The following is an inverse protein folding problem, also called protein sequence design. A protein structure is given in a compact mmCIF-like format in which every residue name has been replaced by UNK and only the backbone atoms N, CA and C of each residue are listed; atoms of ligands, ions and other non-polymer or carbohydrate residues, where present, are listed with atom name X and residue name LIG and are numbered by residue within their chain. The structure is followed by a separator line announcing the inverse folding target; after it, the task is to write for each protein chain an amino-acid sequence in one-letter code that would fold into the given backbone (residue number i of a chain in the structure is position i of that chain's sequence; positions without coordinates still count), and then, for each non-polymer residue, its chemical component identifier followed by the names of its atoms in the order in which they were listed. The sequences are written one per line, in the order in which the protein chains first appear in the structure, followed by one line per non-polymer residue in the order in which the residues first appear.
data_IF_431710416908
#
_entry.id   IF_431710416908
#
_cell.length_a   1.000
_cell.length_b   1.000
_cell.length_c   1.000
_cell.angle_alpha   90.00
_cell.angle_beta   90.00
_cell.angle_gamma   90.00
#
_symmetry.space_group_name_H-M   'P 1'
#
loop_
_entity.id
_entity.type
_entity.pdbx_description
1 polymer ?
#
# COMPACT_ATOMS: atom_id res chain seq x y z
N UNK A 1 0.13 -19.90 -3.65
CA UNK A 1 1.46 -19.65 -4.05
C UNK A 1 1.90 -18.63 -2.55
N UNK A 2 3.21 -18.12 -1.91
CA UNK A 2 3.42 -17.58 -0.62
C UNK A 2 4.88 -17.90 -0.88
N UNK A 3 5.73 -16.75 -0.32
CA UNK A 3 6.71 -16.87 0.16
C UNK A 3 7.30 -16.99 1.60
N UNK A 4 7.63 -17.99 1.88
CA UNK A 4 8.31 -18.05 3.44
C UNK A 4 9.50 -17.88 4.07
N UNK A 5 9.51 -17.05 5.18
CA UNK A 5 10.76 -16.99 5.95
C UNK A 5 10.76 -17.58 7.32
N UNK A 6 11.83 -18.63 7.48
CA UNK A 6 12.10 -19.09 8.91
C UNK A 6 12.75 -18.23 9.10
N UNK A 7 12.80 -18.78 10.91
CA UNK A 7 13.09 -17.71 11.62
C UNK A 7 14.26 -19.46 12.28
N UNK A 8 15.78 -18.68 12.65
CA UNK A 8 16.67 -19.35 12.91
C UNK A 8 17.20 -19.07 14.45
N UNK A 9 17.09 -20.15 15.37
CA UNK A 9 17.68 -20.39 16.70
C UNK A 9 19.02 -20.96 16.34
N UNK A 10 19.62 -20.66 17.96
CA UNK A 10 20.46 -22.24 18.18
C UNK A 10 19.93 -22.97 18.54
N UNK A 11 19.89 -24.37 18.31
CA UNK A 11 19.51 -25.61 18.95
C UNK A 11 18.03 -25.49 18.25
N UNK A 12 17.43 -24.71 17.03
CA UNK A 12 16.31 -24.51 16.86
C UNK A 12 15.15 -24.82 17.94
N UNK A 13 15.38 -23.55 18.72
CA UNK A 13 14.82 -23.66 20.23
C UNK A 13 13.52 -22.65 19.90
N UNK A 14 11.89 -22.89 19.92
CA UNK A 14 11.02 -21.80 19.67
C UNK A 14 11.31 -20.91 20.88
N UNK A 15 10.73 -19.27 20.39
CA UNK A 15 10.62 -18.29 21.33
C UNK A 15 9.22 -18.58 21.83
N UNK A 16 9.27 -17.96 23.24
CA UNK A 16 8.11 -17.66 23.87
C UNK A 16 6.88 -16.95 23.32
N UNK A 17 5.63 -17.47 23.67
CA UNK A 17 4.33 -17.18 22.83
C UNK A 17 4.55 -15.47 23.53
N UNK A 18 4.66 -15.19 24.97
CA UNK A 18 5.03 -14.29 25.70
C UNK A 18 6.03 -13.13 24.94
N UNK A 19 7.10 -13.56 24.81
CA UNK A 19 8.18 -12.60 23.69
C UNK A 19 7.52 -12.20 22.53
N UNK A 20 6.86 -12.84 21.78
CA UNK A 20 6.02 -12.69 20.76
C UNK A 20 5.16 -11.80 20.54
N UNK A 21 4.17 -11.90 21.88
CA UNK A 21 3.38 -11.26 21.70
C UNK A 21 3.73 -9.65 22.48
N UNK A 22 4.94 -9.05 23.23
CA UNK A 22 5.51 -8.12 23.48
C UNK A 22 5.50 -7.43 22.49
N UNK A 23 6.54 -8.16 21.54
CA UNK A 23 6.69 -7.10 20.38
C UNK A 23 5.28 -7.02 19.21
N UNK A 24 4.62 -7.52 19.16
CA UNK A 24 3.34 -7.27 18.21
C UNK A 24 2.59 -6.21 19.03
N UNK A 25 2.61 -6.48 20.06
CA UNK A 25 2.01 -5.24 20.89
C UNK A 25 2.45 -3.86 20.43
N UNK A 26 3.67 -3.49 20.39
CA UNK A 26 4.21 -2.19 19.56
C UNK A 26 3.44 -1.93 18.16
N UNK A 27 3.14 -3.19 17.48
CA UNK A 27 2.68 -2.72 15.89
C UNK A 27 1.29 -2.66 16.27
N UNK A 28 0.39 -1.84 15.77
CA UNK A 28 -0.63 -1.64 15.74
C UNK A 28 -1.70 -2.15 14.92
N UNK A 29 -1.07 -2.57 13.70
CA UNK A 29 -1.20 -3.19 12.49
C UNK A 29 -1.62 -4.85 12.93
N UNK A 30 -0.88 -5.30 14.04
CA UNK A 30 -1.02 -6.97 14.61
C UNK A 30 -2.35 -7.07 14.87
N UNK A 31 -3.47 -8.22 14.36
CA UNK A 31 -4.32 -8.28 14.61
C UNK A 31 -4.11 -9.40 15.90
N UNK A 32 -4.92 -9.90 16.96
CA UNK A 32 -4.78 -10.67 18.07
C UNK A 32 -4.70 -12.39 17.80
N UNK A 33 -3.36 -12.87 18.08
CA UNK A 33 -3.43 -14.24 17.81
C UNK A 33 -4.41 -15.16 17.80
N UNK A 34 -4.45 -15.93 16.73
CA UNK A 34 -5.51 -17.12 16.62
C UNK A 34 -4.68 -18.34 16.55
N UNK A 35 -5.51 -19.89 17.75
CA UNK A 35 -4.41 -20.64 17.63
C UNK A 35 -5.52 -21.95 17.01
N UNK A 36 -4.82 -22.12 15.99
CA UNK A 36 -5.90 -23.65 15.44
C UNK A 36 -5.02 -25.01 15.57
N UNK A 37 -5.15 -25.78 15.54
CA UNK A 37 -4.58 -27.08 15.19
C UNK A 37 -3.16 -27.33 15.76
N UNK A 38 -2.66 -26.34 16.60
CA UNK A 38 -1.12 -26.39 17.63
C UNK A 38 -0.20 -25.51 16.72
N UNK A 39 -1.23 -24.86 15.91
CA UNK A 39 -0.68 -23.61 14.99
C UNK A 39 -1.02 -22.14 15.81
N UNK A 40 -0.17 -21.45 16.04
CA UNK A 40 -0.51 -19.93 16.48
C UNK A 40 0.06 -18.96 15.58
N UNK A 41 -1.17 -17.75 15.28
CA UNK A 41 -0.93 -17.00 14.28
C UNK A 41 -1.22 -15.90 14.52
N UNK A 42 -0.26 -15.09 14.15
CA UNK A 42 -0.53 -13.26 14.11
C UNK A 42 -0.72 -12.45 12.56
N UNK A 43 -1.94 -12.47 12.50
CA UNK A 43 -1.98 -11.69 11.05
C UNK A 43 -1.88 -10.09 10.92
N UNK A 44 -0.51 -9.81 10.62
CA UNK A 44 -0.62 -7.72 9.97
C UNK A 44 -1.36 -7.65 9.03
N UNK A 45 -2.07 -6.49 9.18
CA UNK A 45 -3.10 -5.81 8.12
C UNK A 45 -2.87 -4.38 8.50
N UNK A 46 -2.57 -3.90 7.16
CA UNK A 46 -2.55 -2.24 7.32
C UNK A 46 -3.45 -2.07 5.98
N UNK A 47 -4.85 -1.42 6.94
CA UNK A 47 -5.51 -0.92 6.23
C UNK A 47 -5.18 0.40 5.28
N UNK A 48 -4.75 1.05 5.06
CA UNK A 48 -3.99 2.19 4.11
C UNK A 48 -3.61 1.87 3.13
N UNK A 49 -2.34 0.85 3.30
CA UNK A 49 -1.69 -0.01 2.14
C UNK A 49 -2.39 -1.12 1.60
N UNK A 50 -3.33 -1.84 2.29
CA UNK A 50 -4.03 -3.33 2.05
C UNK A 50 -2.89 -4.18 2.22
N UNK A 51 -1.35 -4.07 2.77
CA UNK A 51 -0.67 -4.97 3.17
C UNK A 51 -0.92 -5.68 3.87
N UNK A 52 -0.83 -6.95 3.96
CA UNK A 52 -1.16 -8.29 4.85
C UNK A 52 -0.20 -9.47 4.56
N UNK A 53 0.08 -9.63 5.55
CA UNK A 53 0.75 -10.83 5.93
C UNK A 53 0.74 -11.65 7.30
N UNK A 54 1.07 -13.10 7.13
CA UNK A 54 1.22 -13.68 8.56
C UNK A 54 2.40 -14.45 9.42
N UNK A 55 2.62 -14.22 10.24
CA UNK A 55 3.67 -14.98 11.21
C UNK A 55 2.62 -16.04 12.08
N UNK A 56 3.95 -17.19 11.78
CA UNK A 56 3.01 -18.63 12.65
C UNK A 56 4.03 -19.41 13.30
N UNK A 57 3.50 -19.67 14.53
CA UNK A 57 4.39 -20.40 15.30
C UNK A 57 3.94 -22.17 15.68
N UNK A 58 4.89 -22.62 15.17
CA UNK A 58 4.26 -23.97 15.01
C UNK A 58 5.39 -24.88 16.30
N UNK A 59 4.62 -26.01 16.83
CA UNK A 59 5.44 -26.82 17.48
C UNK A 59 6.59 -27.43 16.92
N UNK A 60 7.95 -27.31 17.22
CA UNK A 60 8.79 -27.97 16.66
C UNK A 60 9.44 -28.50 17.57
N UNK A 61 10.61 -29.82 17.54
CA UNK A 61 11.13 -30.25 18.64
C UNK A 61 12.55 -30.11 18.32
N UNK A 62 12.90 -29.03 19.39
CA UNK A 62 14.39 -28.69 18.83
C UNK A 62 15.57 -30.05 18.95
N UNK A 63 16.34 -29.69 18.20
CA UNK A 63 17.95 -30.71 17.93
C UNK A 63 18.55 -30.41 18.91
N UNK A 64 19.45 -31.49 18.80
CA UNK A 64 20.65 -31.70 19.37
C UNK A 64 21.68 -30.60 19.58
N UNK A 65 22.46 -29.57 19.89
CA UNK A 65 23.93 -29.20 19.71
C UNK A 65 23.22 -27.62 19.85
N UNK A 66 24.16 -26.48 19.01
CA UNK A 66 24.01 -24.96 19.30
C UNK A 66 24.12 -24.74 17.93
N UNK A 67 24.08 -25.89 17.15
CA UNK A 67 24.26 -25.00 15.54
C UNK A 67 22.71 -24.69 15.28
N UNK A 68 22.40 -23.30 14.43
CA UNK A 68 21.07 -22.58 14.27
C UNK A 68 20.39 -23.47 12.86
N UNK A 69 19.11 -23.77 13.74
CA UNK A 69 18.04 -24.29 12.98
C UNK A 69 16.42 -24.17 13.52
N UNK A 70 15.69 -24.11 12.48
CA UNK A 70 14.60 -23.58 12.65
C UNK A 70 14.18 -23.60 13.43
N UNK A 71 13.49 -22.55 14.25
CA UNK A 71 12.64 -22.81 15.78
C UNK A 71 10.97 -22.67 15.53
N UNK A 72 10.57 -23.40 14.83
CA UNK A 72 9.30 -22.82 14.20
C UNK A 72 8.68 -22.07 13.73
N UNK A 73 9.17 -20.59 14.63
CA UNK A 73 8.60 -19.46 13.48
C UNK A 73 8.83 -19.32 12.30
N UNK A 74 7.52 -18.77 11.45
CA UNK A 74 7.65 -18.08 9.94
C UNK A 74 7.02 -17.24 9.62
N UNK A 75 7.27 -16.11 9.09
CA UNK A 75 6.85 -15.36 8.00
C UNK A 75 6.25 -16.37 6.70
N UNK A 76 4.96 -15.82 6.32
CA UNK A 76 4.18 -15.87 4.66
C UNK A 76 3.55 -14.45 4.41
N UNK A 77 4.33 -14.10 2.92
CA UNK A 77 3.67 -13.39 2.27
C UNK A 77 3.76 -13.41 0.87
N UNK A 78 2.22 -13.08 0.77
CA UNK A 78 1.45 -13.81 -0.80
C UNK A 78 2.34 -13.15 -2.07
N UNK A 79 2.39 -14.42 -2.58
CA UNK A 79 2.87 -13.95 -4.22
C UNK A 79 1.86 -13.34 -5.06
N UNK A 80 1.52 -12.74 -6.51
CA UNK A 80 1.01 -12.30 -7.10
C UNK A 80 0.40 -10.89 -6.44
N UNK A 81 1.65 -10.09 -5.83
CA UNK A 81 1.13 -8.49 -5.31
C UNK A 81 2.14 -7.70 -5.97
N UNK A 82 1.96 -6.47 -5.56
CA UNK A 82 3.02 -5.55 -5.86
C UNK A 82 4.41 -5.55 -5.04
N UNK A 83 5.30 -5.48 -5.67
CA UNK A 83 6.81 -5.45 -4.72
C UNK A 83 6.79 -4.77 -3.31
N UNK A 84 5.96 -3.52 -2.82
CA UNK A 84 5.62 -3.20 -1.86
C UNK A 84 4.98 -3.39 -0.79
N UNK A 85 4.45 -4.98 -0.66
CA UNK A 85 4.33 -5.41 -0.01
C UNK A 85 5.20 -6.53 0.56
N UNK A 86 6.56 -7.01 0.37
CA UNK A 86 7.65 -7.11 0.24
C UNK A 86 8.16 -5.83 0.92
N UNK A 87 8.22 -4.80 0.65
CA UNK A 87 9.10 -3.63 1.03
C UNK A 87 8.71 -3.52 2.68
N UNK A 88 7.31 -3.39 2.47
CA UNK A 88 6.29 -2.91 4.21
C UNK A 88 6.91 -4.26 4.82
N UNK A 89 6.54 -5.89 4.62
CA UNK A 89 6.90 -6.30 5.38
C UNK A 89 8.60 -7.11 6.31
N UNK A 90 9.37 -6.45 4.96
CA UNK A 90 10.95 -7.16 5.38
C UNK A 90 11.00 -6.23 6.72
N UNK A 91 11.42 -4.53 7.01
CA UNK A 91 11.73 -4.29 8.29
C UNK A 91 10.93 -4.44 9.22
N UNK A 92 9.33 -4.72 9.10
CA UNK A 92 8.51 -5.47 10.25
C UNK A 92 9.08 -7.13 10.85
N UNK A 93 9.24 -7.85 9.83
CA UNK A 93 9.87 -9.37 10.06
C UNK A 93 11.06 -9.15 10.49
N UNK A 94 12.29 -8.38 9.85
CA UNK A 94 13.53 -8.47 10.38
C UNK A 94 13.45 -7.92 11.45
N UNK A 95 12.58 -6.91 12.25
CA UNK A 95 12.43 -6.27 13.69
C UNK A 95 12.18 -7.19 14.85
N UNK A 96 11.32 -8.32 14.48
CA UNK A 96 10.67 -9.48 15.42
C UNK A 96 11.96 -10.49 15.69
N UNK A 97 12.96 -10.72 14.19
CA UNK A 97 14.35 -11.13 14.40
C UNK A 97 15.21 -10.56 15.44
N UNK A 98 15.44 -9.27 15.35
CA UNK A 98 16.45 -8.64 16.37
C UNK A 98 15.74 -8.49 17.85
N UNK A 99 14.21 -8.04 17.54
CA UNK A 99 13.58 -8.18 19.28
C UNK A 99 13.58 -9.74 20.48
N UNK A 100 13.44 -10.62 19.50
CA UNK A 100 13.54 -12.34 19.89
C UNK A 100 15.64 -12.92 19.67
N UNK A 101 16.23 -11.75 19.10
CA UNK A 101 17.77 -12.71 18.80
C UNK A 101 18.03 -13.78 17.75
N UNK A 102 17.00 -13.97 17.18
CA UNK A 102 16.83 -14.71 16.30
C UNK A 102 17.56 -14.23 14.47
N UNK A 103 17.86 -15.74 14.02
CA UNK A 103 18.42 -15.20 12.70
C UNK A 103 16.96 -15.48 11.43
N UNK A 104 17.20 -15.58 10.56
CA UNK A 104 16.42 -15.18 9.22
C UNK A 104 16.83 -16.32 8.30
N UNK A 105 16.16 -17.29 7.13
CA UNK A 105 16.72 -17.78 6.42
C UNK A 105 15.18 -17.43 5.19
N UNK A 106 15.88 -18.53 4.05
CA UNK A 106 14.75 -18.62 2.49
C UNK A 106 14.01 -20.43 3.51
N UNK A 107 12.88 -19.96 3.47
CA UNK A 107 11.97 -21.02 4.30
C UNK A 107 11.89 -22.46 3.05
N UNK A 108 12.48 -21.83 1.54
CA UNK A 108 12.06 -22.97 0.68
C UNK A 108 13.26 -23.82 0.24
N UNK A 109 14.06 -23.24 0.95
CA UNK A 109 15.70 -23.48 0.63
C UNK A 109 16.29 -24.06 1.91
N UNK A 110 15.96 -23.30 3.01
CA UNK A 110 16.58 -23.90 4.79
C UNK A 110 17.90 -22.84 4.65
N UNK A 111 18.23 -21.84 3.49
CA UNK A 111 19.38 -20.97 3.27
C UNK A 111 19.86 -20.01 4.31
N UNK A 112 20.31 -19.76 5.24
CA UNK A 112 20.20 -18.73 6.21
C UNK A 112 20.79 -17.24 5.21
N UNK A 113 19.96 -15.93 5.60
CA UNK A 113 20.30 -14.93 5.11
C UNK A 113 21.72 -14.25 5.14
N UNK A 114 22.50 -13.93 4.75
CA UNK A 114 23.73 -13.50 4.68
C UNK A 114 23.67 -12.36 5.61
N UNK A 115 23.50 -11.30 5.50
CA UNK A 115 22.95 -10.36 5.92
C UNK A 115 22.93 -10.27 7.50
N UNK A 116 23.62 -9.32 8.31
CA UNK A 116 23.15 -9.33 9.91
C UNK A 116 21.42 -8.89 9.97
N UNK A 117 20.55 -9.23 10.81
CA UNK A 117 19.61 -8.92 10.44
C UNK A 117 19.03 -7.47 10.96
N UNK A 118 19.67 -6.72 11.40
CA UNK A 118 19.93 -5.79 11.72
C UNK A 118 20.37 -4.39 11.00
N UNK A 119 20.86 -5.04 9.72
CA UNK A 119 21.59 -4.30 8.35
C UNK A 119 20.13 -4.10 7.64
N UNK A 120 20.24 -2.78 6.82
CA UNK A 120 19.47 -2.44 5.22
C UNK A 120 19.54 -3.36 4.37
N UNK A 121 20.64 -4.10 4.21
CA UNK A 121 20.65 -5.32 3.48
C UNK A 121 20.01 -6.48 3.61
N UNK A 122 19.85 -7.04 4.71
CA UNK A 122 18.29 -8.21 5.04
C UNK A 122 17.65 -7.47 4.55
N UNK A 123 16.58 -6.60 4.37
CA UNK A 123 15.39 -5.70 3.98
C UNK A 123 15.68 -5.83 2.42
N UNK A 124 16.36 -5.74 1.34
CA UNK A 124 16.30 -5.95 0.01
C UNK A 124 16.50 -7.45 -0.16
N UNK A 125 17.38 -8.27 0.91
CA UNK A 125 17.58 -9.97 0.59
C UNK A 125 16.29 -10.28 0.78
N UNK A 126 15.49 -9.57 1.85
CA UNK A 126 13.61 -10.60 1.51
C UNK A 126 13.06 -9.96 0.46
N UNK A 127 13.24 -8.70 -0.12
CA UNK A 127 13.02 -8.60 -0.95
C UNK A 127 12.97 -8.85 -2.41
N UNK A 128 14.06 -9.34 -2.70
CA UNK A 128 14.37 -9.32 -3.84
C UNK A 128 14.45 -11.18 -3.76
N UNK A 129 14.56 -11.72 -2.81
CA UNK A 129 13.89 -13.66 -3.05
C UNK A 129 12.75 -13.64 -2.99
N UNK A 130 11.84 -12.49 -2.50
CA UNK A 130 10.02 -12.55 -2.71
C UNK A 130 9.98 -12.18 -4.07
N UNK A 131 10.88 -11.10 -4.92
CA UNK A 131 10.47 -10.60 -5.75
C UNK A 131 11.00 -11.95 -6.77
N UNK A 132 12.03 -12.63 -7.12
CA UNK A 132 12.07 -13.95 -7.58
C UNK A 132 11.13 -14.81 -7.28
N UNK A 133 10.50 -14.76 -6.33
CA UNK A 133 9.05 -16.02 -5.91
C UNK A 133 7.91 -15.75 -6.73
N UNK A 134 7.76 -14.46 -6.70
CA UNK A 134 6.61 -13.49 -7.30
C UNK A 134 6.63 -13.60 -8.96
N UNK A 135 7.77 -13.49 -9.35
CA UNK A 135 7.99 -13.28 -10.65
C UNK A 135 7.46 -15.06 -11.08
N UNK A 136 8.17 -15.86 -10.42
CA UNK A 136 7.67 -17.06 -10.99
C UNK A 136 6.38 -17.68 -10.76
N UNK A 137 5.79 -17.11 -9.49
CA UNK A 137 4.31 -17.29 -9.32
C UNK A 137 3.76 -16.76 -10.80
N UNK A 138 3.94 -14.67 -11.01
CA UNK A 138 3.19 -14.36 -12.03
C UNK A 138 3.03 -15.43 -13.12
N UNK A 139 4.56 -15.83 -13.67
CA UNK A 139 4.73 -16.73 -14.75
C UNK A 139 3.98 -18.02 -15.31
N UNK A 140 3.78 -18.71 -13.99
CA UNK A 140 2.76 -19.52 -13.66
C UNK A 140 1.29 -19.23 -13.86
N UNK A 141 0.59 -18.19 -13.22
CA UNK A 141 -0.37 -17.66 -13.18
C UNK A 141 -0.86 -17.29 -15.09
N UNK A 142 -0.16 -16.63 -15.46
CA UNK A 142 -0.14 -16.32 -16.91
C UNK A 142 -0.50 -17.53 -18.01
N UNK A 143 1.00 -18.59 -17.69
CA UNK A 143 0.71 -19.86 -18.02
C UNK A 143 -0.92 -20.60 -18.14
N UNK A 144 -1.06 -20.46 -16.74
CA UNK A 144 -2.56 -20.97 -16.61
C UNK A 144 -4.13 -20.37 -16.87
N UNK A 145 -3.35 -19.18 -17.82
CA UNK A 145 -4.40 -18.20 -18.55
C UNK A 145 -5.30 -17.22 -17.02
N UNK A 146 -4.51 -17.30 -15.89
CA UNK A 146 -5.17 -16.50 -14.92
C UNK A 146 -5.16 -14.47 -15.13
N UNK A 147 -6.27 -14.24 -14.95
CA UNK A 147 -6.34 -12.94 -15.65
C UNK A 147 -5.26 -11.96 -14.31
N UNK A 148 -4.60 -11.48 -14.38
CA UNK A 148 -3.87 -10.85 -13.84
C UNK A 148 -3.87 -9.10 -14.06
N UNK A 149 -3.78 -8.32 -13.05
CA UNK A 149 -3.78 -7.00 -13.44
C UNK A 149 -2.41 -6.19 -13.28
N UNK A 150 -1.85 -5.62 -14.40
CA UNK A 150 -0.53 -5.29 -14.20
C UNK A 150 -0.61 -3.50 -14.05
N UNK A 151 0.52 -3.38 -13.63
CA UNK A 151 0.33 -1.69 -13.02
C UNK A 151 2.09 -1.59 -12.76
N UNK A 152 3.14 -0.28 -13.72
CA UNK A 152 4.07 0.04 -13.68
C UNK A 152 4.71 -0.14 -11.92
N UNK A 153 6.15 -0.50 -11.72
CA UNK A 153 6.22 -0.63 -10.79
C UNK A 153 6.88 1.15 -9.78
N UNK A 154 6.34 1.76 -10.50
CA UNK A 154 7.36 2.96 -10.38
C UNK A 154 5.85 3.64 -9.67
N UNK A 155 4.71 3.14 -10.33
CA UNK A 155 3.59 3.98 -9.94
C UNK A 155 2.78 3.28 -8.74
N UNK A 156 2.88 2.03 -8.83
CA UNK A 156 2.51 1.76 -7.50
C UNK A 156 3.28 1.52 -6.13
N UNK A 157 4.85 1.80 -6.33
CA UNK A 157 5.61 2.27 -5.67
C UNK A 157 4.73 3.89 -4.67
N UNK A 158 4.72 4.97 -5.73
CA UNK A 158 4.57 6.30 -5.71
C UNK A 158 2.77 6.27 -4.61
N UNK A 159 2.06 5.28 -5.53
CA UNK A 159 1.06 5.20 -4.73
C UNK A 159 1.20 4.64 -3.61
N UNK A 160 2.02 3.54 -2.92
CA UNK A 160 2.12 2.99 -1.43
C UNK A 160 2.79 3.98 -0.63
N UNK A 161 4.18 4.72 -0.99
CA UNK A 161 4.24 5.94 -0.54
C UNK A 161 3.51 7.15 -0.19
N UNK A 162 2.53 7.20 -0.73
CA UNK A 162 1.81 8.28 -0.20
C UNK A 162 0.58 7.54 0.58
N UNK A 163 -0.47 6.00 0.33
CA UNK A 163 -1.04 5.98 0.90
C UNK A 163 -0.69 5.68 2.50
N UNK A 164 0.88 4.46 2.58
CA UNK A 164 1.23 4.81 4.05
C UNK A 164 1.58 5.88 5.41
N UNK A 165 1.74 7.26 4.37
CA UNK A 165 1.94 8.17 4.85
C UNK A 165 0.98 9.64 4.81
N UNK A 166 -0.36 9.06 4.38
CA UNK A 166 -1.77 10.42 4.42
C UNK A 166 -2.21 10.09 5.83
N UNK A 167 -2.23 9.37 6.71
CA UNK A 167 -2.47 9.57 8.06
C UNK A 167 -1.24 10.56 8.58
N UNK A 168 -0.11 10.27 8.86
CA UNK A 168 0.36 11.75 9.10
C UNK A 168 0.66 12.91 8.35
N UNK A 169 0.51 12.99 6.86
CA UNK A 169 0.19 14.19 6.61
C UNK A 169 -0.92 14.65 7.08
N UNK A 170 -1.65 14.07 7.11
CA UNK A 170 -3.47 14.90 7.79
C UNK A 170 -2.91 15.85 8.89
N UNK A 171 -2.28 14.97 10.08
CA UNK A 171 -2.21 15.05 10.85
C UNK A 171 -0.73 16.54 11.11
N UNK A 172 0.13 16.57 10.21
CA UNK A 172 0.68 17.56 9.72
C UNK A 172 -0.02 18.61 9.09
N UNK A 173 -0.82 18.63 8.46
CA UNK A 173 -1.17 19.55 7.71
C UNK A 173 -2.53 20.39 9.11
N UNK A 174 -3.05 19.40 10.12
CA UNK A 174 -4.24 19.95 11.07
C UNK A 174 -3.38 20.94 12.22
N UNK A 175 -2.03 20.15 12.11
CA UNK A 175 -0.63 21.50 13.40
C UNK A 175 -0.50 21.95 12.55
N UNK A 176 0.10 22.42 11.25
CA UNK A 176 -0.49 23.31 10.61
C UNK A 176 -1.09 24.68 10.63
N UNK A 177 -2.59 24.18 11.13
CA UNK A 177 -3.76 24.85 10.88
C UNK A 177 -4.20 24.94 9.49
N UNK A 178 -3.89 24.30 8.04
CA UNK A 178 -3.80 23.65 6.87
C UNK A 178 -5.67 23.43 7.28
N UNK A 179 -6.48 23.48 6.43
CA UNK A 179 -7.49 22.87 6.47
C UNK A 179 -7.57 22.43 5.06
N UNK A 180 -7.02 21.56 4.91
CA UNK A 180 -7.33 20.70 3.53
C UNK A 180 -7.51 19.06 3.42
N UNK A 181 -8.04 18.64 2.46
CA UNK A 181 -8.70 17.16 2.41
C UNK A 181 -6.84 16.72 1.84
N UNK A 182 -7.08 15.53 2.82
CA UNK A 182 -5.98 14.25 1.85
C UNK A 182 -6.60 12.91 1.38
N UNK A 183 -7.25 13.14 0.41
CA UNK A 183 -8.09 12.20 -0.35
C UNK A 183 -7.04 10.65 -0.38
N UNK A 184 -7.78 9.72 -0.33
CA UNK A 184 -7.22 8.64 -0.88
C UNK A 184 -7.09 8.49 -2.47
N UNK A 185 -5.97 7.75 -2.69
CA UNK A 185 -5.75 7.63 -4.23
C UNK A 185 -6.11 5.73 -4.51
N UNK A 186 -6.92 5.82 -5.44
CA UNK A 186 -7.65 4.35 -5.50
C UNK A 186 -6.75 3.63 -7.15
N UNK A 187 -7.05 2.66 -7.03
CA UNK A 187 -6.91 1.67 -8.32
C UNK A 187 -7.90 1.60 -9.34
N UNK A 188 -7.92 1.64 -10.14
CA UNK A 188 -9.17 1.94 -11.11
C UNK A 188 -8.47 0.76 -12.64
N UNK A 189 -9.90 -0.20 -13.19
CA UNK A 189 -9.61 -0.66 -14.71
C UNK A 189 -10.47 0.47 -15.40
N UNK A 190 -9.58 1.23 -16.02
CA UNK A 190 -10.01 2.47 -17.45
C UNK A 190 -11.28 1.55 -18.42
N UNK A 191 -12.38 2.01 -18.73
CA UNK A 191 -13.07 2.24 -19.43
C UNK A 191 -12.31 1.91 -21.47
N UNK A 192 -13.09 0.86 -21.86
CA UNK A 192 -11.91 0.61 -23.15
C UNK A 192 -10.68 -0.31 -23.25
N UNK A 193 -10.11 0.58 -22.49
CA UNK A 193 -8.37 -0.03 -22.53
C UNK A 193 -8.51 -1.07 -21.94
N UNK A 194 -9.37 -1.56 -20.65
CA UNK A 194 -8.63 -2.21 -19.28
C UNK A 194 -7.59 -1.99 -18.73
N UNK A 195 -6.34 -0.94 -19.00
CA UNK A 195 -5.53 -0.56 -18.12
C UNK A 195 -5.73 -0.50 -16.75
N UNK A 196 -5.09 -0.67 -16.09
CA UNK A 196 -4.88 -0.14 -14.42
C UNK A 196 -4.62 1.33 -14.78
N UNK A 197 -5.14 2.04 -13.84
CA UNK A 197 -4.62 3.57 -13.80
C UNK A 197 -5.08 3.82 -12.26
N UNK A 198 -4.32 4.84 -11.67
CA UNK A 198 -4.68 5.36 -10.64
C UNK A 198 -5.97 6.84 -10.96
N UNK A 199 -6.45 6.47 -9.80
CA UNK A 199 -7.40 7.91 -9.24
C UNK A 199 -8.07 8.31 -7.78
N UNK A 200 -8.05 10.00 -7.92
CA UNK A 200 -8.38 10.35 -7.09
C UNK A 200 -9.60 11.16 -7.15
N UNK A 201 -10.42 11.29 -6.25
CA UNK A 201 -11.95 12.28 -6.02
C UNK A 201 -11.26 13.39 -5.50
N UNK A 202 -11.59 14.85 -5.82
CA UNK A 202 -11.89 16.03 -5.50
C UNK A 202 -13.20 16.22 -5.54
N UNK A 203 -13.45 16.51 -3.91
CA UNK A 203 -14.81 16.58 -3.19
C UNK A 203 -15.04 18.52 -2.90
N UNK A 204 -16.21 18.70 -4.00
CA UNK A 204 -16.96 19.96 -3.56
C UNK A 204 -15.35 21.27 -4.14
N UNK A 205 -15.06 20.83 -4.65
CA UNK A 205 -14.17 22.30 -5.07
C UNK A 205 -13.03 22.87 -3.97
N UNK A 206 -13.40 21.63 -2.99
CA UNK A 206 -12.44 22.09 -1.54
C UNK A 206 -10.79 22.35 -1.34
N UNK A 207 -10.03 22.95 -0.38
CA UNK A 207 -8.65 22.69 -0.03
C UNK A 207 -8.54 21.29 0.17
N UNK A 208 -7.50 20.86 -0.93
CA UNK A 208 -7.61 19.75 -1.18
C UNK A 208 -5.41 19.37 -1.61
N UNK A 209 -5.15 18.02 -1.13
CA UNK A 209 -3.93 17.87 -1.30
C UNK A 209 -3.83 16.97 -2.95
N UNK A 210 -3.03 17.45 -3.84
CA UNK A 210 -3.18 16.55 -5.36
C UNK A 210 -2.40 15.41 -4.99
N UNK A 211 -1.79 14.61 -4.69
CA UNK A 211 -1.26 13.75 -5.19
C UNK A 211 -0.98 13.11 -6.30
N UNK A 212 -0.26 12.34 -6.70
CA UNK A 212 0.31 11.48 -8.32
C UNK A 212 -1.06 10.76 -8.40
N UNK A 213 -1.75 11.05 -9.24
CA UNK A 213 -2.83 10.02 -10.25
C UNK A 213 -3.21 10.39 -11.32
N UNK A 214 -3.58 9.19 -12.08
CA UNK A 214 -3.92 9.67 -13.90
C UNK A 214 -4.91 10.02 -13.81
N UNK A 215 -6.04 10.24 -12.91
CA UNK A 215 -7.11 11.06 -13.32
C UNK A 215 -7.35 11.27 -12.00
N UNK A 216 -8.34 12.29 -12.05
CA UNK A 216 -8.88 13.17 -10.88
C UNK A 216 -10.65 13.54 -11.34
N UNK A 217 -11.92 12.32 -10.34
CA UNK A 217 -13.00 12.64 -10.42
C UNK A 217 -12.96 13.71 -9.71
N UNK A 218 -14.14 14.92 -10.08
CA UNK A 218 -14.70 15.99 -9.65
C UNK A 218 -16.17 15.68 -9.10
N UNK A 219 -16.61 15.64 -8.09
CA UNK A 219 -18.21 15.52 -7.47
C UNK A 219 -17.95 16.88 -7.03
N UNK A 220 -19.29 17.37 -7.56
CA UNK A 220 -19.30 18.41 -7.90
C UNK A 220 -21.18 19.44 -7.16
N UNK A 221 -21.73 19.97 -6.30
CA UNK A 221 -23.12 19.77 -6.33
C UNK A 221 -23.46 21.27 -7.22
N UNK A 222 -23.89 20.99 -8.49
CA UNK A 222 -24.30 22.41 -9.53
C UNK A 222 -25.84 22.92 -8.80
N UNK A 223 -25.82 24.19 -8.51
CA UNK A 223 -26.71 25.03 -8.76
C UNK A 223 -27.71 25.44 -9.71
N UNK A 224 -28.61 24.84 -10.11
CA UNK A 224 -29.12 25.19 -11.63
C UNK A 224 -30.56 26.12 -11.19
N UNK A 225 -30.72 27.31 -11.85
CA UNK A 225 -32.09 28.40 -11.89
C UNK A 225 -32.87 28.28 -12.75
N UNK A 226 -33.47 26.92 -12.48
CA UNK A 226 -35.35 27.36 -13.71
C UNK A 226 -36.17 27.81 -13.42
N UNK A 227 -36.49 29.22 -13.98
CA UNK A 227 -37.75 30.39 -13.66
C UNK A 227 -36.99 30.68 -11.78
N UNK A 228 -38.09 30.43 -11.08
CA UNK A 228 -38.24 31.02 -9.12
C UNK A 228 -37.59 29.87 -8.69
N UNK A 229 -37.18 28.21 -9.46
CA UNK A 229 -36.90 27.71 -8.57
C UNK A 229 -35.80 27.15 -8.28
N UNK A 230 -35.09 26.99 -7.34
CA UNK A 230 -33.08 26.58 -7.24
C UNK A 230 -33.54 25.00 -7.43
N UNK A 231 -32.75 24.85 -7.92
CA UNK A 231 -32.44 22.65 -7.90
C UNK A 231 -31.12 22.91 -7.87
N UNK A 232 -31.02 21.72 -6.93
CA UNK A 232 -29.52 21.48 -6.67
C UNK A 232 -29.57 19.76 -7.14
N UNK A 233 -27.87 20.13 -8.33
CA UNK A 233 -28.07 18.50 -8.53
C UNK A 233 -26.52 18.42 -8.98
N UNK A 234 -26.08 17.05 -8.27
CA UNK A 234 -25.03 16.31 -8.01
C UNK A 234 -24.49 16.03 -8.98
N UNK A 235 -23.22 16.65 -9.90
CA UNK A 235 -22.82 16.25 -10.79
C UNK A 235 -21.31 16.13 -10.40
N UNK A 236 -20.81 14.54 -10.92
CA UNK A 236 -19.86 13.71 -11.19
C UNK A 236 -19.42 13.17 -12.41
N UNK A 237 -17.97 13.95 -12.73
CA UNK A 237 -17.09 13.57 -13.65
C UNK A 237 -15.54 13.44 -12.87
N UNK A 238 -15.12 13.03 -14.53
CA UNK A 238 -13.55 12.82 -14.54
C UNK A 238 -12.45 13.58 -15.84
N UNK A 239 -11.27 13.45 -15.28
CA UNK A 239 -10.60 14.18 -16.45
C UNK A 239 -9.14 13.41 -16.13
N UNK A 240 -8.12 13.31 -17.03
CA UNK A 240 -7.30 13.51 -16.98
C UNK A 240 -6.32 14.16 -15.57
N UNK A 241 -5.69 13.87 -14.47
CA UNK A 241 -5.14 14.40 -13.67
C UNK A 241 -3.92 15.67 -14.39
N UNK A 242 -3.70 15.18 -15.45
CA UNK A 242 -2.30 16.54 -16.47
C UNK A 242 -3.45 17.71 -16.70
N UNK A 243 -4.76 17.31 -17.11
CA UNK A 243 -5.22 18.24 -17.91
C UNK A 243 -5.69 19.09 -16.87
N UNK A 244 -6.26 18.62 -15.72
CA UNK A 244 -6.48 19.69 -14.38
C UNK A 244 -5.07 20.90 -14.29
N UNK A 245 -3.98 19.77 -13.95
CA UNK A 245 -3.09 20.49 -13.17
C UNK A 245 -2.46 21.74 -14.80
N UNK A 246 -2.78 21.35 -15.30
CA UNK A 246 -2.48 22.60 -16.81
C UNK A 246 -3.26 23.73 -16.51
N UNK A 247 -4.48 23.88 -15.42
CA UNK A 247 -5.31 24.71 -16.23
C UNK A 247 -5.02 25.09 -14.75
N UNK A 248 -5.09 24.33 -13.36
CA UNK A 248 -5.04 25.49 -12.09
C UNK A 248 -3.87 25.39 -11.34
N UNK A 249 -2.50 24.88 -11.85
CA UNK A 249 -1.25 25.12 -11.59
C UNK A 249 -0.89 26.69 -10.35
N UNK A 250 -1.39 27.49 -11.47
CA UNK A 250 -1.65 28.74 -10.61
C UNK A 250 -2.05 29.08 -8.89
N UNK A 251 -2.87 28.34 -8.80
CA UNK A 251 -3.65 28.17 -7.48
C UNK A 251 -3.45 27.21 -6.97
N UNK A 252 -2.08 26.41 -7.40
CA UNK A 252 -1.75 25.34 -6.15
C UNK A 252 -0.03 26.05 -5.93
N UNK A 253 0.11 25.38 -4.36
CA UNK A 253 1.38 25.64 -3.77
C UNK A 253 2.38 24.26 -3.67
N UNK A 254 3.36 24.03 -3.89
CA UNK A 254 4.35 22.78 -4.08
C UNK A 254 5.12 22.57 -2.42
N UNK A 255 3.85 21.64 -1.63
CA UNK A 255 4.98 21.53 -0.12
C UNK A 255 5.22 20.18 -0.18
N UNK A 256 6.85 20.35 0.84
CA UNK A 256 7.27 18.72 0.55
C UNK A 256 6.94 18.49 2.67
N UNK A 257 6.20 17.15 2.59
CA UNK A 257 6.35 16.75 4.42
C UNK A 257 6.83 15.36 4.13
N UNK A 258 6.66 15.06 5.56
CA UNK A 258 7.15 13.60 5.60
C UNK A 258 8.10 12.87 4.30
N UNK A 259 9.09 13.70 3.67
CA UNK A 259 9.33 13.19 2.92
C UNK A 259 8.88 12.70 0.95
N UNK A 260 7.81 13.50 0.96
CA UNK A 260 6.87 13.80 0.04
C UNK A 260 6.69 14.92 -0.55
N UNK A 261 6.95 15.03 -1.87
CA UNK A 261 6.13 16.11 -2.41
C UNK A 261 4.81 16.32 -2.92
N UNK A 262 4.33 17.34 -2.50
CA UNK A 262 2.97 16.97 -3.41
C UNK A 262 2.18 18.24 -3.66
N UNK A 263 0.98 18.69 -4.32
CA UNK A 263 0.44 20.12 -4.71
C UNK A 263 -0.24 20.30 -3.49
N UNK A 264 -0.81 21.39 -3.21
CA UNK A 264 -1.45 21.69 -2.35
C UNK A 264 -2.44 23.16 -2.98
N UNK A 265 -3.99 22.97 -2.97
CA UNK A 265 -4.86 23.84 -2.82
C UNK A 265 -5.27 24.54 -1.42
N UNK A 266 -5.01 25.59 -1.05
CA UNK A 266 -5.46 26.12 -0.18
C UNK A 266 -7.12 26.45 0.17
N UNK A 267 -7.37 26.93 1.08
CA UNK A 267 -9.08 27.57 0.84
C UNK A 267 -8.92 28.89 0.35
N UNK A 268 -7.63 29.66 0.14
CA UNK A 268 -7.84 30.96 -0.24
C UNK A 268 -7.58 31.17 -1.74
N UNK A 269 -7.08 30.24 -2.36
CA UNK A 269 -7.54 29.51 -3.76
C UNK A 269 -7.86 28.94 -3.98
N UNK A 270 -8.94 28.31 -3.45
CA UNK A 270 -10.12 27.56 -4.14
C UNK A 270 -11.13 27.83 -5.32
N UNK A 271 -11.19 29.59 -5.07
CA UNK A 271 -12.11 30.02 -5.73
C UNK A 271 -11.49 30.14 -7.37
N UNK A 272 -10.40 30.27 -7.40
CA UNK A 272 -9.38 30.41 -8.29
C UNK A 272 -9.18 28.82 -9.38
N UNK A 273 -9.05 27.62 -8.83
CA UNK A 273 -9.26 26.34 -9.21
C UNK A 273 -10.87 26.77 -9.92
N UNK A 274 -11.98 26.76 -8.99
CA UNK A 274 -13.62 26.66 -9.26
C UNK A 274 -13.59 27.22 -10.85
N UNK A 275 -13.17 28.40 -10.79
CA UNK A 275 -13.55 29.29 -12.03
C UNK A 275 -12.85 28.49 -13.25
N UNK A 276 -12.29 27.77 -13.42
CA UNK A 276 -11.47 26.82 -14.39
C UNK A 276 -11.96 25.80 -14.69
N UNK A 277 -12.96 25.18 -13.98
CA UNK A 277 -13.64 23.63 -14.04
C UNK A 277 -14.50 23.75 -15.02
N UNK A 278 -15.54 24.54 -15.20
CA UNK A 278 -16.67 24.70 -15.93
C UNK A 278 -15.65 24.68 -18.17
N UNK A 279 -14.49 25.34 -17.90
CA UNK A 279 -14.00 24.93 -19.55
C UNK A 279 -12.90 23.87 -19.91
N UNK A 280 -12.97 22.94 -19.07
CA UNK A 280 -12.34 21.65 -18.43
C UNK A 280 -13.10 20.24 -19.13
N UNK A 281 -12.58 19.78 -20.31
CA UNK A 281 -13.20 18.53 -21.07
C UNK A 281 -13.46 17.34 -19.93
N UNK A 282 -14.59 17.66 -19.57
CA UNK A 282 -15.44 16.67 -18.43
C UNK A 282 -15.71 15.13 -18.90
N UNK A 283 -15.20 14.03 -18.07
CA UNK A 283 -15.94 13.19 -18.43
C UNK A 283 -17.13 12.74 -17.70
N UNK A 284 -18.59 12.43 -17.93
CA UNK A 284 -19.11 12.03 -16.95
C UNK A 284 -19.67 11.22 -17.05
N UNK A 285 -19.24 9.91 -17.60
CA UNK A 285 -19.42 8.07 -17.27
C UNK A 285 -18.76 7.29 -16.50
N UNK A 286 -18.45 7.90 -15.21
CA UNK A 286 -17.91 6.89 -13.97
C UNK A 286 -17.94 5.53 -14.16
N UNK A 287 -19.37 5.09 -14.53
CA UNK A 287 -19.81 3.66 -14.16
C UNK A 287 -18.68 2.84 -14.91
N UNK A 288 -18.61 3.03 -16.10
CA UNK A 288 -17.27 1.95 -16.73
C UNK A 288 -15.98 1.95 -16.22
N UNK A 289 -15.78 2.63 -14.98
CA UNK A 289 -14.53 2.29 -13.97
C UNK A 289 -14.93 1.30 -13.28
N UNK A 290 -13.74 0.13 -12.93
CA UNK A 290 -13.77 -0.57 -12.01
C UNK A 290 -12.98 -0.82 -10.75
N UNK A 291 -13.37 -0.43 -9.40
CA UNK A 291 -12.62 -0.62 -8.72
C UNK A 291 -11.56 -1.41 -8.88
N UNK A 292 -10.36 -1.77 -8.06
CA UNK A 292 -9.84 -2.75 -7.82
C UNK A 292 -8.76 -2.57 -6.10
N UNK A 293 -8.72 -3.74 -5.81
CA UNK A 293 -7.86 -3.71 -4.73
C UNK A 293 -6.31 -3.53 -4.96
N UNK A 294 -5.73 -2.86 -4.27
CA UNK A 294 -4.17 -3.17 -4.09
C UNK A 294 -3.54 -4.23 -4.26
N UNK A 295 -4.39 -5.49 -3.27
CA UNK A 295 -3.86 -6.67 -3.73
C UNK A 295 -4.30 -8.12 -4.31
N UNK A 296 -4.91 -6.83 -5.81
CA UNK A 296 -4.96 -7.61 -6.84
C UNK A 296 -4.32 -6.84 -8.39
N UNK A 297 -3.30 -6.14 -7.79
CA UNK A 297 -2.28 -5.29 -8.56
C UNK A 297 -0.92 -6.37 -8.66
N UNK A 298 -0.06 -6.48 -9.96
CA UNK A 298 1.22 -6.83 -9.70
C UNK A 298 1.92 -5.97 -10.55
N UNK A 299 3.31 -6.09 -10.01
CA UNK A 299 4.12 -4.91 -10.76
C UNK A 299 4.46 -5.80 -12.09
N UNK A 300 4.88 -5.10 -13.34
CA UNK A 300 5.33 -6.04 -14.49
C UNK A 300 5.52 -4.19 -14.90
N UNK A 301 6.93 -4.57 -15.57
CA UNK A 301 7.10 -3.72 -17.01
C UNK A 301 6.46 -3.95 -17.98
N UNK A 302 5.70 -2.91 -18.47
CA UNK A 302 4.67 -3.57 -20.59
C UNK A 302 5.56 -4.33 -20.71
#
# INVERSE_FOLDING_TARGET
MSFALEYLSPGGKPPSFEEIESWRLEIPQFEESAERDGVRTWWYRNADTSVYFVVSLYEVRPTEGDAPGPCGLEASINHLRPTFFAEEAAPILASLAQCLGLGMGDGATGMPLVSPVDSQEVFGEIVDLWQRGNQIAVDEAMEQGTKLHFLDPEATHRWWEYARRRGVLREHLAQAKIAAEVPPVHFMKAPGTGKVVTLMAWENEGPSVFPSSDYVVIDRTVETRKFLRKTSERKVAYLPTEALMRQIVGALRQVEAEGLTFRLLTAENTWRAAERIPNLPLEENMSQFKALRPDQIVDQAP
#
